data_IF_626264745588
#
_entry.id   IF_626264745588
#
_cell.length_a   1.000
_cell.length_b   1.000
_cell.length_c   1.000
_cell.angle_alpha   90.00
_cell.angle_beta   90.00
_cell.angle_gamma   90.00
#
_symmetry.space_group_name_H-M   'P 1'
#
loop_
_entity.id
_entity.type
_entity.pdbx_description
1 polymer ?
#
# COMPACT_ATOMS: atom_id res chain seq x y z
N UNK A 1 -12.19 -9.71 5.07
CA UNK A 1 -11.72 -8.97 4.11
C UNK A 1 -12.82 -7.57 4.07
N UNK A 2 -12.24 -6.31 4.30
CA UNK A 2 -13.30 -5.39 4.02
C UNK A 2 -12.48 -4.58 2.84
N UNK A 3 -13.88 -3.92 2.34
CA UNK A 3 -13.57 -3.23 1.28
C UNK A 3 -13.57 -1.43 1.44
N UNK A 4 -12.78 -0.68 1.44
CA UNK A 4 -12.94 0.61 2.00
C UNK A 4 -13.12 1.90 0.98
N UNK A 5 -13.36 2.79 0.80
CA UNK A 5 -13.56 3.90 0.07
C UNK A 5 -11.93 4.37 0.23
N UNK A 6 -11.47 4.40 -0.95
CA UNK A 6 -9.98 5.66 -1.12
C UNK A 6 -10.99 7.03 -0.46
N UNK A 7 -10.79 8.31 0.74
CA UNK A 7 -11.04 9.45 0.66
C UNK A 7 -10.26 10.03 -0.92
N UNK A 8 -10.84 10.83 -1.35
CA UNK A 8 -10.28 11.70 -2.59
C UNK A 8 -11.11 13.13 -2.60
N UNK A 9 -10.45 14.04 -2.32
CA UNK A 9 -11.28 15.26 -2.23
C UNK A 9 -11.49 15.96 -3.84
N UNK A 10 -10.88 15.46 -3.97
CA UNK A 10 -10.81 15.98 -5.89
C UNK A 10 -11.96 15.67 -6.79
N UNK A 11 -13.07 14.22 -6.41
CA UNK A 11 -14.11 13.69 -6.77
C UNK A 11 -15.20 14.76 -6.49
N UNK A 12 -15.20 15.18 -5.02
CA UNK A 12 -16.08 16.20 -4.34
C UNK A 12 -16.22 17.75 -5.65
N UNK A 13 -15.31 18.19 -5.28
CA UNK A 13 -14.63 19.22 -6.26
C UNK A 13 -15.04 19.18 -7.94
N UNK A 14 -14.64 18.01 -8.56
CA UNK A 14 -15.33 17.61 -9.75
C UNK A 14 -16.71 17.60 -9.94
N UNK A 15 -17.41 17.03 -9.17
CA UNK A 15 -19.15 16.96 -8.61
C UNK A 15 -19.77 18.48 -8.66
N UNK A 16 -19.06 19.21 -8.04
CA UNK A 16 -19.40 20.93 -8.23
C UNK A 16 -19.67 21.46 -9.10
N UNK A 17 -18.48 20.71 -10.28
CA UNK A 17 -18.38 21.62 -11.76
C UNK A 17 -19.32 20.87 -12.75
N UNK A 18 -19.16 19.42 -12.74
CA UNK A 18 -19.50 18.64 -13.85
C UNK A 18 -21.26 18.31 -13.43
N UNK A 19 -21.65 18.69 -12.05
CA UNK A 19 -22.83 18.11 -11.89
C UNK A 19 -23.12 16.66 -12.04
N UNK A 20 -22.12 15.49 -11.74
CA UNK A 20 -23.16 14.00 -12.41
C UNK A 20 -23.94 13.59 -11.49
N UNK A 21 -24.48 12.14 -11.96
CA UNK A 21 -25.73 11.55 -11.78
C UNK A 21 -25.03 10.72 -10.70
N UNK A 22 -24.07 10.23 -10.68
CA UNK A 22 -22.95 9.50 -9.51
C UNK A 22 -21.58 9.93 -9.33
N UNK A 23 -21.24 10.17 -8.39
CA UNK A 23 -19.88 9.68 -7.99
C UNK A 23 -19.57 8.38 -7.13
N UNK A 24 -18.33 8.29 -7.99
CA UNK A 24 -17.89 6.46 -7.58
C UNK A 24 -16.31 6.97 -7.26
N UNK A 25 -15.58 6.70 -5.76
CA UNK A 25 -14.56 6.90 -5.63
C UNK A 25 -13.96 5.33 -5.93
N UNK A 26 -12.46 5.18 -5.51
CA UNK A 26 -12.30 3.79 -5.73
C UNK A 26 -12.21 3.06 -4.35
N UNK A 27 -11.51 1.97 -4.37
CA UNK A 27 -11.45 1.31 -3.02
C UNK A 27 -9.94 0.70 -2.90
N UNK A 28 -9.74 0.53 -1.66
CA UNK A 28 -8.78 -0.80 -1.12
C UNK A 28 -9.22 -1.65 -0.23
N UNK A 29 -8.86 -2.69 -0.06
CA UNK A 29 -8.87 -4.55 0.14
C UNK A 29 -7.85 -4.33 1.36
N UNK A 30 -8.72 -4.31 2.82
CA UNK A 30 -7.91 -4.52 3.79
C UNK A 30 -8.36 -5.95 4.40
N UNK A 31 -7.26 -6.75 4.84
CA UNK A 31 -7.60 -8.08 5.87
C UNK A 31 -6.76 -7.81 6.88
N UNK A 32 -7.93 -8.19 7.93
CA UNK A 32 -7.63 -8.63 9.05
C UNK A 32 -6.88 -9.65 9.37
N UNK A 33 -5.80 -10.17 10.00
CA UNK A 33 -4.97 -11.36 9.83
C UNK A 33 -4.56 -10.75 11.54
N UNK A 34 -5.83 -12.33 12.54
CA UNK A 34 -5.16 -12.33 13.58
C UNK A 34 -4.25 -12.51 14.16
N UNK A 35 -3.40 -11.41 15.18
CA UNK A 35 -2.16 -11.45 16.28
C UNK A 35 -1.10 -13.26 16.52
N UNK A 36 -0.04 -13.04 15.79
CA UNK A 36 0.52 -13.97 15.99
C UNK A 36 1.23 -14.23 17.26
N UNK A 37 1.02 -15.13 17.76
CA UNK A 37 1.97 -15.19 19.32
C UNK A 37 3.38 -15.94 18.79
N UNK A 38 4.35 -15.68 19.76
CA UNK A 38 6.03 -16.27 19.54
C UNK A 38 5.79 -17.62 19.74
N UNK A 39 6.91 -18.19 18.63
CA UNK A 39 6.89 -19.69 18.29
C UNK A 39 5.99 -20.22 17.47
N UNK A 40 5.11 -19.19 16.59
CA UNK A 40 3.91 -19.60 15.56
C UNK A 40 4.75 -20.83 14.40
N UNK A 41 5.72 -19.91 13.88
CA UNK A 41 6.51 -20.47 13.08
C UNK A 41 6.82 -22.07 13.41
N UNK A 42 7.39 -22.88 14.24
CA UNK A 42 7.13 -24.06 14.57
C UNK A 42 6.28 -24.65 14.96
N UNK A 43 5.10 -24.77 15.09
CA UNK A 43 4.04 -25.71 15.27
C UNK A 43 2.78 -26.10 13.54
N UNK A 44 2.55 -26.75 14.00
CA UNK A 44 1.23 -27.15 13.17
C UNK A 44 -0.26 -25.93 13.74
N UNK A 45 -0.68 -25.32 12.92
CA UNK A 45 -2.01 -24.68 13.53
C UNK A 45 -2.15 -23.07 12.91
N UNK A 46 -2.24 -22.16 14.08
CA UNK A 46 -2.90 -20.97 13.79
C UNK A 46 -1.49 -19.64 12.89
N UNK A 47 -0.31 -20.36 13.45
CA UNK A 47 0.77 -19.34 12.85
C UNK A 47 0.47 -19.80 11.17
N UNK A 48 0.78 -20.82 11.18
CA UNK A 48 0.92 -21.84 9.51
C UNK A 48 -0.31 -20.75 8.56
N UNK A 49 -1.57 -20.62 9.54
CA UNK A 49 -2.59 -19.96 8.76
C UNK A 49 -2.79 -18.70 9.04
N UNK A 50 -2.02 -17.86 9.65
CA UNK A 50 -1.64 -16.29 10.10
C UNK A 50 -0.86 -15.87 8.42
N UNK A 51 0.35 -17.05 8.20
CA UNK A 51 1.97 -16.71 7.42
C UNK A 51 1.06 -16.89 6.31
N UNK A 52 -0.11 -18.31 6.02
CA UNK A 52 -0.76 -17.99 4.44
C UNK A 52 -1.50 -16.44 4.31
N UNK A 53 -2.72 -15.96 4.84
CA UNK A 53 -3.25 -14.65 5.04
C UNK A 53 -2.35 -13.52 4.37
N UNK A 54 -1.14 -13.42 5.13
CA UNK A 54 0.07 -12.38 4.80
C UNK A 54 0.02 -12.83 3.49
N UNK A 55 0.76 -13.88 3.11
CA UNK A 55 1.22 -14.00 1.66
C UNK A 55 0.38 -13.61 0.53
N UNK A 56 -0.86 -13.86 0.90
CA UNK A 56 -1.84 -13.05 -0.05
C UNK A 56 -2.12 -12.02 -0.27
N UNK A 57 -1.27 -10.95 0.51
CA UNK A 57 -1.67 -9.36 0.94
C UNK A 57 -0.71 -9.00 0.13
N UNK A 58 -1.10 -7.89 -0.85
CA UNK A 58 0.36 -7.02 -1.35
C UNK A 58 1.43 -6.26 0.00
N UNK A 59 1.18 -6.04 0.49
CA UNK A 59 1.56 -4.86 1.99
C UNK A 59 0.82 -5.52 3.36
N UNK A 60 1.87 -5.19 4.54
CA UNK A 60 2.03 -5.03 5.42
C UNK A 60 1.46 -3.78 6.38
N UNK A 61 0.16 -3.19 7.09
CA UNK A 61 -0.24 -2.57 7.74
C UNK A 61 0.51 -3.17 9.51
N UNK A 62 1.47 -2.99 9.88
CA UNK A 62 1.97 -3.66 11.22
C UNK A 62 1.77 -2.36 12.24
N UNK A 63 0.70 -2.90 13.01
CA UNK A 63 0.36 -2.20 14.04
C UNK A 63 0.57 -2.50 15.52
N UNK A 64 1.24 -1.48 16.04
CA UNK A 64 2.21 -1.52 17.15
C UNK A 64 1.21 -0.89 18.72
N UNK A 65 1.74 -1.77 19.57
CA UNK A 65 0.91 -0.60 20.72
C UNK A 65 1.60 -0.03 21.52
N UNK A 66 1.88 1.59 21.66
CA UNK A 66 2.34 2.70 21.63
C UNK A 66 1.59 3.29 23.01
N UNK A 67 1.26 2.37 23.99
CA UNK A 67 0.68 3.17 24.90
C UNK A 67 0.39 2.45 26.49
N UNK A 68 0.30 2.48 27.09
CA UNK A 68 0.03 2.52 28.53
C UNK A 68 -2.13 1.81 28.95
N UNK A 69 -1.73 0.91 29.18
CA UNK A 69 -3.36 0.45 29.69
C UNK A 69 -3.45 -0.02 30.71
N UNK A 70 -4.03 -0.16 32.30
CA UNK A 70 -3.75 -0.93 33.31
C UNK A 70 -4.82 -2.15 32.98
N UNK A 71 -5.88 -1.67 32.13
CA UNK A 71 -7.08 -2.80 32.02
C UNK A 71 -6.85 -3.30 30.32
N UNK A 72 -5.78 -3.26 30.13
CA UNK A 72 -5.70 -4.21 28.70
C UNK A 72 -3.87 -4.88 28.80
N UNK A 73 -4.03 -5.89 29.01
CA UNK A 73 -2.86 -6.86 29.72
C UNK A 73 -1.87 -6.73 28.15
N UNK A 74 -1.02 -6.99 28.23
CA UNK A 74 -0.49 -7.78 27.25
C UNK A 74 0.91 -8.80 27.20
N UNK A 75 0.64 -9.72 26.25
CA UNK A 75 1.15 -11.07 26.54
C UNK A 75 2.61 -11.22 26.78
N UNK A 76 3.08 -10.56 26.26
CA UNK A 76 4.83 -10.45 26.97
C UNK A 76 4.58 -9.78 28.82
N UNK A 77 3.37 -9.20 29.17
CA UNK A 77 3.28 -8.60 30.69
C UNK A 77 3.94 -7.24 30.64
N UNK A 78 4.63 -6.52 29.36
CA UNK A 78 4.92 -5.10 29.69
C UNK A 78 4.83 -4.57 27.85
N UNK A 79 4.56 -3.01 27.96
CA UNK A 79 4.58 -2.40 26.89
C UNK A 79 6.00 -2.56 25.96
N UNK A 80 6.24 -3.17 25.13
CA UNK A 80 7.34 -2.85 24.18
C UNK A 80 7.00 -3.03 22.60
N UNK A 81 6.71 -2.05 21.87
CA UNK A 81 6.95 -1.72 20.36
C UNK A 81 8.15 -2.39 19.58
N UNK A 82 9.29 -1.89 19.90
CA UNK A 82 10.41 -2.02 19.33
C UNK A 82 10.32 -3.72 19.19
N UNK A 83 10.33 -4.73 20.59
CA UNK A 83 10.58 -5.77 20.61
C UNK A 83 9.06 -6.60 20.00
N UNK A 84 8.18 -6.01 20.39
CA UNK A 84 7.18 -6.54 19.38
C UNK A 84 7.16 -6.41 17.90
N UNK A 85 7.50 -5.74 17.30
CA UNK A 85 8.02 -5.40 15.93
C UNK A 85 9.10 -6.37 15.35
N UNK A 86 10.08 -6.63 16.37
CA UNK A 86 11.09 -7.89 16.67
C UNK A 86 10.39 -9.04 16.26
N UNK A 87 9.67 -9.51 17.00
CA UNK A 87 9.14 -11.00 16.98
C UNK A 87 8.21 -11.50 16.08
N UNK A 88 7.82 -10.19 15.31
CA UNK A 88 7.12 -10.70 13.53
C UNK A 88 8.09 -10.46 12.90
N UNK A 89 8.92 -9.53 13.13
CA UNK A 89 10.22 -9.87 11.99
C UNK A 89 11.16 -11.23 11.95
N UNK A 90 11.59 -11.79 13.17
CA UNK A 90 11.59 -12.73 13.37
C UNK A 90 10.97 -14.08 12.39
N UNK A 91 9.73 -14.20 12.75
CA UNK A 91 8.76 -15.21 12.72
C UNK A 91 8.68 -15.33 11.21
N UNK A 92 8.73 -14.04 10.60
CA UNK A 92 8.35 -14.05 8.87
C UNK A 92 9.66 -14.33 8.28
N UNK A 93 11.03 -14.05 8.66
CA UNK A 93 12.29 -14.17 8.64
C UNK A 93 12.41 -15.62 8.37
N UNK A 94 12.07 -16.49 9.31
CA UNK A 94 12.52 -17.72 9.56
C UNK A 94 11.91 -18.67 8.50
N UNK A 95 10.16 -18.20 8.41
CA UNK A 95 9.77 -18.49 7.42
C UNK A 95 10.21 -18.05 5.92
N UNK A 96 10.35 -17.41 6.04
CA UNK A 96 11.62 -17.12 3.93
C UNK A 96 12.54 -17.86 4.18
N UNK A 97 13.25 -17.83 5.16
CA UNK A 97 14.66 -18.64 5.10
C UNK A 97 14.16 -19.92 4.53
N UNK A 98 13.28 -20.83 5.59
CA UNK A 98 13.04 -22.05 5.18
C UNK A 98 12.29 -21.99 3.76
N UNK A 99 11.90 -21.04 3.01
CA UNK A 99 11.47 -21.41 1.79
C UNK A 99 12.35 -21.18 1.00
N UNK A 100 13.65 -20.28 1.46
CA UNK A 100 14.76 -19.91 0.66
C UNK A 100 15.65 -21.55 0.48
N UNK A 101 15.52 -22.12 1.49
CA UNK A 101 16.49 -23.49 1.65
C UNK A 101 16.34 -24.29 1.01
N UNK A 102 14.45 -24.49 1.20
CA UNK A 102 14.25 -25.53 0.29
C UNK A 102 14.23 -25.37 -1.04
N UNK A 103 14.13 -24.15 -1.72
CA UNK A 103 14.40 -23.83 -3.49
C UNK A 103 16.05 -23.71 -3.68
N UNK A 104 16.76 -23.43 -2.64
CA UNK A 104 18.53 -23.88 -2.82
C UNK A 104 18.33 -25.04 -3.38
N UNK A 105 18.25 -26.21 -2.06
CA UNK A 105 18.53 -27.34 -2.41
C UNK A 105 17.89 -28.19 -4.03
N UNK A 106 16.85 -27.53 -4.38
CA UNK A 106 16.74 -27.93 -5.63
C UNK A 106 17.40 -27.24 -7.34
N UNK A 107 17.97 -26.62 -6.90
CA UNK A 107 18.88 -25.36 -7.95
C UNK A 107 19.96 -25.92 -7.91
N UNK A 108 20.58 -25.51 -7.01
CA UNK A 108 22.79 -25.90 -5.81
C UNK A 108 22.79 -26.92 -6.83
N UNK A 109 22.48 -27.96 -7.86
CA UNK A 109 23.20 -29.14 -8.10
C UNK A 109 23.19 -28.59 -9.63
N UNK A 110 22.42 -28.13 -10.09
CA UNK A 110 22.09 -27.51 -11.41
C UNK A 110 22.64 -26.45 -11.87
N UNK A 111 23.08 -25.21 -10.91
CA UNK A 111 23.76 -24.73 -11.01
C UNK A 111 25.45 -24.36 -10.71
N UNK A 112 25.27 -25.48 -10.32
CA UNK A 112 27.28 -25.73 -9.93
C UNK A 112 27.51 -26.88 -11.05
N UNK A 113 26.92 -27.64 -11.81
CA UNK A 113 27.17 -28.72 -12.95
C UNK A 113 27.88 -27.41 -13.84
N UNK A 114 27.57 -26.69 -13.98
CA UNK A 114 27.99 -25.61 -15.53
C UNK A 114 27.41 -25.81 -16.79
N UNK A 115 26.17 -24.52 -17.03
CA UNK A 115 25.77 -24.87 -18.13
C UNK A 115 23.96 -24.77 -18.60
N UNK A 116 23.65 -24.27 -16.91
CA UNK A 116 22.33 -24.05 -17.14
C UNK A 116 22.42 -22.80 -16.54
N UNK A 117 22.16 -21.71 -17.21
CA UNK A 117 22.27 -19.90 -16.67
C UNK A 117 20.99 -19.60 -15.76
N UNK A 118 19.70 -20.43 -15.84
CA UNK A 118 18.72 -20.16 -15.29
C UNK A 118 18.79 -20.23 -14.04
N UNK A 119 19.51 -21.91 -13.70
CA UNK A 119 19.76 -22.45 -12.36
C UNK A 119 20.87 -21.28 -11.74
N UNK A 120 21.41 -21.11 -12.41
CA UNK A 120 23.06 -20.64 -11.95
C UNK A 120 22.19 -18.81 -11.64
N UNK A 121 21.62 -18.41 -12.39
CA UNK A 121 20.89 -16.65 -11.53
C UNK A 121 20.20 -16.96 -10.66
N UNK A 122 19.30 -18.36 -10.23
CA UNK A 122 17.89 -18.41 -9.63
C UNK A 122 19.24 -18.70 -7.87
N UNK A 123 20.56 -19.58 -8.36
CA UNK A 123 21.22 -19.61 -6.90
C UNK A 123 21.26 -18.56 -5.95
N UNK A 124 21.68 -17.42 -6.84
CA UNK A 124 22.55 -16.13 -6.95
C UNK A 124 21.64 -15.37 -6.14
N UNK A 125 20.41 -15.41 -6.84
CA UNK A 125 19.07 -14.69 -6.29
C UNK A 125 18.95 -15.03 -4.88
N UNK A 126 18.63 -16.42 -4.35
CA UNK A 126 18.57 -17.19 -3.27
C UNK A 126 19.72 -16.95 -2.37
N UNK A 127 20.50 -17.02 -2.71
CA UNK A 127 22.21 -17.37 -1.64
C UNK A 127 22.02 -15.75 -1.03
N UNK A 128 21.90 -14.56 -2.16
CA UNK A 128 21.65 -13.36 -1.24
C UNK A 128 20.81 -12.93 -0.23
N UNK A 129 19.33 -13.73 -0.59
CA UNK A 129 18.74 -13.59 0.61
C UNK A 129 18.99 -14.39 1.68
N UNK A 130 19.52 -15.85 1.33
CA UNK A 130 19.64 -16.57 2.49
C UNK A 130 20.48 -15.96 3.66
N UNK A 131 21.56 -15.15 3.29
CA UNK A 131 22.41 -14.51 3.41
C UNK A 131 22.15 -12.84 4.36
N UNK A 132 21.12 -12.28 3.71
CA UNK A 132 20.37 -11.34 4.35
C UNK A 132 19.64 -12.11 5.63
N UNK A 133 18.84 -12.77 5.52
CA UNK A 133 17.52 -13.60 6.76
C UNK A 133 18.54 -14.47 7.69
N UNK A 134 19.71 -14.55 7.45
CA UNK A 134 20.71 -15.51 8.68
C UNK A 134 21.17 -14.54 9.76
N UNK A 135 21.50 -13.30 8.96
CA UNK A 135 22.02 -11.70 9.76
C UNK A 135 20.74 -11.46 10.30
N UNK A 136 19.70 -11.45 10.20
CA UNK A 136 18.21 -11.01 11.20
C UNK A 136 17.61 -10.35 9.87
N UNK A 137 18.42 -9.72 8.71
CA UNK A 137 17.83 -8.74 8.18
C UNK A 137 16.55 -9.61 6.75
N UNK A 138 15.35 -8.37 7.02
CA UNK A 138 14.34 -8.69 5.75
C UNK A 138 14.90 -8.85 4.45
N UNK A 139 13.81 -9.66 3.88
CA UNK A 139 13.96 -9.34 2.46
C UNK A 139 14.06 -8.57 1.61
N UNK A 140 13.19 -7.13 1.92
CA UNK A 140 13.32 -6.32 1.02
C UNK A 140 14.41 -5.38 1.56
N UNK A 141 15.44 -6.02 2.19
CA UNK A 141 16.92 -5.01 2.17
C UNK A 141 17.59 -5.37 1.19
N UNK A 142 17.32 -6.18 0.39
CA UNK A 142 18.38 -6.60 -0.73
C UNK A 142 17.63 -6.43 -1.86
N UNK A 143 18.71 -5.58 -2.66
CA UNK A 143 18.27 -5.38 -4.27
C UNK A 143 18.86 -5.92 -5.30
N UNK A 144 18.45 -6.00 -6.71
CA UNK A 144 18.92 -6.92 -7.64
C UNK A 144 19.04 -5.90 -8.99
N UNK A 145 19.97 -5.68 -9.48
CA UNK A 145 20.68 -4.70 -10.74
C UNK A 145 19.52 -5.52 -12.19
N UNK A 146 19.84 -6.42 -12.27
CA UNK A 146 18.81 -6.83 -13.99
C UNK A 146 17.97 -7.17 -13.48
N UNK A 147 16.71 -6.85 -14.46
CA UNK A 147 15.27 -7.56 -14.58
C UNK A 147 15.25 -8.54 -14.27
N UNK A 148 15.91 -9.59 -14.82
CA UNK A 148 15.98 -11.11 -14.65
C UNK A 148 15.98 -11.81 -13.02
N UNK A 149 16.84 -11.01 -12.13
CA UNK A 149 17.31 -11.17 -11.15
C UNK A 149 15.77 -10.75 -10.25
N UNK A 150 15.20 -9.43 -10.14
CA UNK A 150 14.12 -8.95 -9.68
C UNK A 150 12.95 -9.79 -9.93
N UNK A 151 13.30 -10.54 -11.45
CA UNK A 151 11.06 -11.20 -11.99
C UNK A 151 12.02 -12.14 -10.92
N UNK A 152 12.71 -12.95 -10.85
CA UNK A 152 13.14 -14.33 -9.91
C UNK A 152 13.07 -14.18 -8.26
N UNK A 153 13.50 -12.60 -7.80
CA UNK A 153 13.25 -12.55 -6.53
C UNK A 153 11.65 -12.01 -6.51
N UNK A 154 10.74 -11.95 -7.61
CA UNK A 154 9.36 -11.66 -7.03
C UNK A 154 9.11 -12.37 -6.75
N UNK A 155 9.16 -13.41 -7.63
CA UNK A 155 8.49 -14.69 -8.34
C UNK A 155 8.53 -15.73 -6.97
N UNK A 156 9.38 -15.76 -5.76
CA UNK A 156 9.38 -16.09 -4.42
C UNK A 156 8.76 -16.42 -3.81
N UNK A 157 7.88 -15.07 -3.72
CA UNK A 157 6.81 -14.41 -2.97
C UNK A 157 6.80 -14.26 -1.63
N UNK A 158 8.27 -14.05 -0.99
CA UNK A 158 8.89 -13.53 0.54
C UNK A 158 7.79 -12.80 1.16
N UNK A 159 7.87 -13.37 2.47
CA UNK A 159 6.64 -12.58 3.39
C UNK A 159 7.40 -11.14 3.58
N UNK A 160 8.60 -10.86 3.86
CA UNK A 160 9.63 -9.92 4.51
C UNK A 160 10.37 -9.13 3.36
N UNK A 161 9.52 -9.44 1.63
CA UNK A 161 9.91 -8.93 0.92
C UNK A 161 9.01 -7.66 0.59
N UNK A 162 7.69 -7.84 1.25
CA UNK A 162 6.46 -7.49 1.22
C UNK A 162 6.34 -5.98 2.23
N UNK A 163 6.45 -4.33 1.34
CA UNK A 163 6.33 -3.15 2.02
C UNK A 163 5.39 -3.51 3.14
N UNK A 164 5.67 -2.64 4.13
CA UNK A 164 5.21 -2.05 5.41
C UNK A 164 5.17 -0.58 6.00
N UNK A 165 3.76 -0.56 6.63
CA UNK A 165 3.72 0.42 7.15
C UNK A 165 3.64 0.39 8.51
N UNK A 166 4.24 1.02 9.82
CA UNK A 166 4.39 0.68 11.34
C UNK A 166 3.23 2.26 11.50
N UNK A 167 2.12 1.29 12.25
CA UNK A 167 0.99 2.10 12.83
C UNK A 167 1.04 1.96 14.25
N UNK A 168 1.66 2.90 14.80
CA UNK A 168 1.74 3.45 16.30
C UNK A 168 0.43 3.68 16.72
N UNK A 169 -0.43 2.58 17.32
CA UNK A 169 -1.32 3.21 17.86
C UNK A 169 -1.21 3.69 19.56
N UNK A 170 -1.44 5.14 19.88
CA UNK A 170 -1.12 5.65 21.28
C UNK A 170 -2.72 5.94 21.58
N UNK A 171 -2.17 6.67 23.01
CA UNK A 171 -3.39 7.36 23.64
C UNK A 171 -3.47 8.70 23.11
N UNK A 172 -4.94 8.83 23.80
CA UNK A 172 -5.26 10.34 23.11
C UNK A 172 -4.88 11.62 23.18
N UNK A 173 -4.26 11.93 24.19
CA UNK A 173 -3.15 13.09 24.39
C UNK A 173 -2.11 12.89 23.57
N UNK A 174 -1.40 11.41 22.62
CA UNK A 174 -0.18 11.43 22.28
C UNK A 174 -0.72 11.16 20.80
N UNK A 175 -1.81 11.42 20.24
CA UNK A 175 -2.51 11.68 18.96
C UNK A 175 -1.95 12.34 17.85
N UNK A 176 -1.68 13.71 18.38
CA UNK A 176 -0.58 14.72 17.27
C UNK A 176 0.24 14.54 17.23
N UNK A 177 1.58 14.47 18.33
CA UNK A 177 2.72 14.90 18.72
C UNK A 177 3.15 13.52 18.91
N UNK A 178 2.51 12.24 18.85
CA UNK A 178 3.27 11.06 19.24
C UNK A 178 3.74 11.21 21.01
N UNK A 179 4.34 10.19 21.09
CA UNK A 179 4.75 9.74 22.64
C UNK A 179 6.16 9.09 22.63
N UNK A 180 6.84 8.73 23.64
CA UNK A 180 8.23 8.33 23.61
C UNK A 180 8.54 6.62 23.01
N UNK A 181 7.81 5.66 22.77
CA UNK A 181 7.36 4.53 22.15
C UNK A 181 7.08 5.00 20.69
N UNK A 182 6.73 6.54 20.35
CA UNK A 182 6.91 6.32 19.05
C UNK A 182 8.00 6.80 18.50
N UNK A 183 8.66 7.02 19.00
CA UNK A 183 10.30 8.05 19.03
C UNK A 183 11.03 6.62 18.94
N UNK A 184 11.23 6.06 20.15
CA UNK A 184 11.55 4.08 19.75
C UNK A 184 11.37 3.11 18.17
N UNK A 185 10.24 3.35 17.95
CA UNK A 185 9.97 3.11 16.78
C UNK A 185 10.48 3.35 15.29
N UNK A 186 10.49 4.95 15.54
CA UNK A 186 11.06 5.66 14.66
C UNK A 186 12.45 5.64 14.34
N UNK A 187 13.00 5.35 15.73
CA UNK A 187 14.70 5.07 15.60
C UNK A 187 15.29 3.57 15.18
N UNK A 188 14.37 2.66 15.41
CA UNK A 188 14.24 1.39 15.31
C UNK A 188 13.99 1.12 13.33
N UNK A 189 13.30 1.66 13.06
CA UNK A 189 13.51 1.85 11.24
C UNK A 189 13.87 2.48 10.56
N UNK A 190 14.37 3.37 11.31
CA UNK A 190 15.10 4.72 10.22
C UNK A 190 16.26 3.71 9.03
N UNK A 191 16.65 3.00 9.22
CA UNK A 191 17.33 2.05 8.02
C UNK A 191 16.23 1.54 7.08
N UNK A 192 14.87 1.24 7.39
CA UNK A 192 14.12 -0.13 6.69
C UNK A 192 13.62 0.55 5.35
N UNK A 193 13.80 1.87 5.45
CA UNK A 193 12.60 2.86 4.46
C UNK A 193 11.27 2.67 4.63
N UNK A 194 10.62 2.04 5.62
CA UNK A 194 9.69 2.13 5.93
C UNK A 194 8.86 3.31 6.69
N UNK A 195 7.57 4.01 6.29
CA UNK A 195 6.71 4.61 6.68
C UNK A 195 6.00 4.33 8.24
N UNK A 196 5.75 5.51 8.89
CA UNK A 196 5.11 5.32 10.22
C UNK A 196 3.88 6.18 10.38
N UNK A 197 3.14 5.48 10.67
CA UNK A 197 2.02 6.34 11.38
C UNK A 197 1.78 6.55 12.49
N UNK A 198 1.20 7.52 13.44
CA UNK A 198 0.75 7.35 14.50
C UNK A 198 -0.61 7.57 14.60
N UNK A 199 -1.40 6.55 15.47
CA UNK A 199 -3.49 6.56 14.96
C UNK A 199 -3.35 7.09 16.57
N UNK A 200 -4.81 7.29 17.46
CA UNK A 200 -5.37 7.10 18.27
C UNK A 200 -6.56 6.15 18.18
N UNK A 201 -6.57 4.89 17.97
CA UNK A 201 -7.56 3.77 17.80
C UNK A 201 -8.66 4.19 18.76
N UNK A 202 -8.79 4.60 19.82
CA UNK A 202 -9.82 5.04 20.68
C UNK A 202 -10.94 6.58 20.03
N UNK A 203 -9.60 7.58 19.74
CA UNK A 203 -10.74 8.68 19.17
C UNK A 203 -10.85 8.21 17.65
N UNK A 204 -10.26 7.12 16.89
CA UNK A 204 -11.25 6.95 15.63
C UNK A 204 -11.95 6.02 15.81
N UNK A 205 -12.61 5.45 16.94
CA UNK A 205 -13.66 4.62 17.41
C UNK A 205 -14.76 5.89 17.49
N UNK A 206 -14.47 6.64 18.29
CA UNK A 206 -15.53 7.89 19.24
C UNK A 206 -15.72 8.92 17.33
N UNK A 207 -15.16 9.07 16.60
CA UNK A 207 -15.12 9.47 15.02
C UNK A 207 -16.13 8.71 14.44
N UNK A 208 -16.00 7.80 14.39
CA UNK A 208 -16.84 6.55 13.45
C UNK A 208 -18.14 6.64 14.41
N UNK A 209 -18.74 6.81 15.15
CA UNK A 209 -19.96 7.13 15.82
C UNK A 209 -20.72 8.17 15.73
N UNK A 210 -20.04 8.78 15.15
CA UNK A 210 -20.37 10.60 14.34
C UNK A 210 -21.26 10.62 13.56
N UNK A 211 -22.39 10.95 13.37
CA UNK A 211 -22.96 10.86 12.13
C UNK A 211 -23.38 11.93 10.95
N UNK A 212 -22.18 12.89 11.67
CA UNK A 212 -22.26 14.50 10.34
C UNK A 212 -20.84 14.57 10.26
N UNK A 213 -20.42 15.14 8.94
CA UNK A 213 -19.41 15.37 8.55
C UNK A 213 -18.66 16.90 9.51
N UNK A 214 -19.76 17.24 9.97
CA UNK A 214 -19.72 18.61 10.77
C UNK A 214 -19.14 18.42 12.34
N UNK A 215 -20.19 17.45 13.01
CA UNK A 215 -19.43 16.57 14.26
C UNK A 215 -18.05 16.04 14.22
N UNK A 216 -17.80 15.67 13.22
CA UNK A 216 -15.99 15.16 12.72
C UNK A 216 -15.46 16.02 13.16
N UNK A 217 -15.67 17.14 12.25
CA UNK A 217 -14.93 18.09 11.82
C UNK A 217 -14.55 18.82 13.30
N UNK A 218 -15.42 19.35 14.38
CA UNK A 218 -15.31 19.67 15.45
C UNK A 218 -14.31 18.44 16.22
N UNK A 219 -15.30 17.90 16.27
CA UNK A 219 -13.68 17.05 17.07
C UNK A 219 -12.67 16.48 16.52
N UNK A 220 -12.20 16.42 15.60
CA UNK A 220 -10.92 16.47 14.93
C UNK A 220 -10.38 18.07 15.37
N UNK A 221 -10.89 19.16 15.25
CA UNK A 221 -10.40 20.24 15.55
C UNK A 221 -9.89 20.79 16.85
N UNK A 222 -10.72 20.27 17.95
CA UNK A 222 -11.04 19.97 19.44
C UNK A 222 -9.60 19.05 20.10
N UNK A 223 -9.82 17.79 19.38
CA UNK A 223 -8.47 16.92 19.31
C UNK A 223 -6.78 17.53 18.37
N UNK A 224 -6.68 18.57 17.82
CA UNK A 224 -5.80 19.17 17.06
C UNK A 224 -5.26 18.04 16.09
N UNK A 225 -6.49 17.65 15.45
CA UNK A 225 -6.27 16.98 14.20
C UNK A 225 -6.99 17.34 12.95
N UNK A 226 -6.25 17.69 11.70
CA UNK A 226 -6.94 17.85 10.39
C UNK A 226 -7.65 17.01 9.49
N UNK A 227 -7.21 15.57 10.09
CA UNK A 227 -7.86 14.74 9.02
C UNK A 227 -8.05 13.27 10.01
N UNK A 228 -8.79 12.16 10.01
CA UNK A 228 -8.65 11.28 10.54
C UNK A 228 -7.81 10.37 10.62
N UNK A 229 -7.11 9.70 11.44
CA UNK A 229 -6.19 8.32 11.42
C UNK A 229 -6.57 7.81 10.53
N UNK A 230 -7.65 6.97 10.64
CA UNK A 230 -8.11 6.03 9.67
C UNK A 230 -8.41 6.70 8.45
N UNK A 231 -8.14 7.93 7.70
CA UNK A 231 -8.10 8.73 6.46
C UNK A 231 -6.76 8.80 5.92
N UNK A 232 -6.09 8.86 7.28
CA UNK A 232 -4.65 9.19 6.86
C UNK A 232 -3.85 7.81 6.86
N UNK A 233 -4.33 6.09 7.31
CA UNK A 233 -4.07 5.18 7.21
C UNK A 233 -4.33 4.79 5.80
N UNK A 234 -5.61 4.62 5.08
CA UNK A 234 -5.95 4.55 3.98
C UNK A 234 -5.26 5.75 3.03
N UNK A 235 -4.85 6.49 2.77
CA UNK A 235 -4.31 7.08 1.89
C UNK A 235 -2.64 6.55 2.04
N UNK A 236 -1.78 6.28 3.16
CA UNK A 236 -0.76 5.76 3.53
C UNK A 236 -0.37 4.39 2.84
N UNK A 237 -1.36 3.66 3.02
CA UNK A 237 -2.03 2.26 2.24
C UNK A 237 -2.22 2.17 1.01
N UNK A 238 -2.55 3.05 0.34
CA UNK A 238 -2.49 3.40 -1.01
C UNK A 238 -1.08 3.43 -1.72
N UNK A 239 -0.43 4.46 -1.08
CA UNK A 239 0.63 4.70 -1.48
C UNK A 239 1.53 3.99 -1.21
N UNK A 240 1.55 2.77 -0.48
CA UNK A 240 2.55 1.60 0.29
C UNK A 240 3.05 0.81 -0.87
N UNK A 241 1.20 0.71 -1.68
CA UNK A 241 0.94 -0.45 -2.45
C UNK A 241 1.19 0.26 -4.23
N UNK A 242 1.82 1.10 -3.72
CA UNK A 242 2.50 1.94 -5.12
C UNK A 242 1.53 2.20 -6.34
N UNK A 243 0.14 2.54 -5.74
CA UNK A 243 -1.36 3.40 -6.51
C UNK A 243 -1.13 4.80 -6.73
N UNK A 244 -1.97 5.00 -8.00
CA UNK A 244 -2.35 6.34 -8.12
C UNK A 244 -3.65 6.13 -8.85
N UNK A 245 -4.38 7.72 -9.11
CA UNK A 245 -6.06 7.65 -9.18
C UNK A 245 -5.85 8.19 -10.95
N UNK A 246 -6.69 7.74 -11.68
CA UNK A 246 -7.00 8.83 -12.62
C UNK A 246 -8.52 8.99 -12.75
N UNK A 247 -8.96 9.89 -13.05
CA UNK A 247 -10.64 10.34 -13.02
C UNK A 247 -10.76 10.59 -14.47
N UNK A 248 -12.30 10.03 -14.20
CA UNK A 248 -13.35 10.21 -15.35
C UNK A 248 -14.80 11.09 -15.21
N UNK A 249 -14.99 12.15 -15.80
CA UNK A 249 -15.89 13.12 -16.00
C UNK A 249 -16.74 13.42 -16.22
N UNK A 250 -18.19 12.70 -16.53
CA UNK A 250 -19.05 13.30 -17.14
C UNK A 250 -20.57 13.59 -16.75
N UNK A 251 -21.55 13.48 -17.42
CA UNK A 251 -22.52 14.07 -16.37
C UNK A 251 -23.29 12.95 -16.14
N UNK A 252 -23.04 11.85 -16.44
CA UNK A 252 -23.69 10.49 -15.94
C UNK A 252 -22.82 9.88 -14.22
N UNK A 253 -21.84 9.96 -14.32
CA UNK A 253 -20.68 9.73 -13.74
C UNK A 253 -19.45 10.73 -13.22
N UNK A 254 -18.74 11.15 -12.07
CA UNK A 254 -17.42 11.24 -11.82
C UNK A 254 -16.87 10.14 -10.91
N UNK A 255 -15.96 9.66 -11.59
CA UNK A 255 -15.38 8.27 -10.74
C UNK A 255 -13.72 7.95 -10.74
N UNK A 256 -13.00 7.65 -9.63
CA UNK A 256 -11.86 7.47 -9.54
C UNK A 256 -11.35 6.04 -10.31
N UNK A 257 -10.48 5.68 -10.91
CA UNK A 257 -9.55 4.73 -11.37
C UNK A 257 -8.41 4.14 -10.94
N UNK A 258 -7.98 3.37 -10.18
CA UNK A 258 -7.12 3.27 -9.44
C UNK A 258 -5.56 2.25 -10.79
N UNK A 259 -4.71 2.22 -10.52
CA UNK A 259 -3.90 2.31 -11.15
C UNK A 259 -2.64 2.23 -10.11
N UNK A 260 -1.30 1.51 -10.97
CA UNK A 260 -0.16 1.50 -10.33
C UNK A 260 0.74 2.34 -10.87
N UNK A 261 1.77 3.58 -9.70
CA UNK A 261 2.64 4.22 -10.74
C UNK A 261 3.36 3.59 -11.37
N UNK A 262 3.21 4.93 -13.02
CA UNK A 262 3.92 4.42 -13.92
C UNK A 262 3.89 3.69 -14.63
N UNK A 263 2.40 3.18 -14.66
CA UNK A 263 1.40 2.82 -16.12
C UNK A 263 1.37 3.68 -17.30
N UNK A 264 0.96 3.40 -17.92
CA UNK A 264 0.89 4.22 -19.36
C UNK A 264 -0.34 4.53 -19.73
N UNK A 265 -0.60 5.14 -20.59
CA UNK A 265 -1.93 5.46 -21.01
C UNK A 265 -2.78 3.59 -21.04
N UNK A 266 -2.29 3.17 -22.33
CA UNK A 266 -3.05 1.74 -22.84
C UNK A 266 -3.15 1.39 -21.69
N UNK A 267 -2.68 0.75 -20.52
CA UNK A 267 -2.72 -0.03 -19.42
C UNK A 267 -3.40 0.48 -18.36
N UNK A 268 -3.70 2.14 -18.31
CA UNK A 268 -4.91 2.41 -17.34
C UNK A 268 -6.57 2.54 -18.38
N UNK A 269 -6.26 2.24 -19.46
CA UNK A 269 -7.77 2.38 -20.35
C UNK A 269 -8.26 0.57 -20.15
N UNK A 270 -7.11 -0.02 -19.88
CA UNK A 270 -7.50 -1.54 -19.89
C UNK A 270 -8.08 -1.74 -18.22
N UNK A 271 -7.77 -0.91 -17.00
CA UNK A 271 -8.59 -0.70 -15.75
C UNK A 271 -9.95 -0.73 -15.72
N UNK A 272 -10.51 0.39 -16.98
CA UNK A 272 -12.14 0.52 -17.50
C UNK A 272 -12.51 -0.79 -18.09
N UNK A 273 -11.40 -1.89 -19.09
CA UNK A 273 -11.90 -2.39 -19.87
C UNK A 273 -10.84 -2.87 -20.75
N UNK A 274 -10.71 -4.35 -20.32
CA UNK A 274 -9.39 -5.01 -21.30
C UNK A 274 -9.48 -4.82 -22.57
N UNK A 275 -10.99 -4.51 -23.50
CA UNK A 275 -10.81 -4.25 -24.74
C UNK A 275 -10.05 -2.72 -24.84
N UNK A 276 -10.21 -1.71 -24.08
CA UNK A 276 -9.56 -0.56 -24.18
C UNK A 276 -7.95 -0.62 -24.69
N UNK A 277 -7.51 -1.16 -23.74
CA UNK A 277 -5.92 -1.41 -23.86
C UNK A 277 -6.05 -2.13 -25.64
N UNK A 278 -6.23 -3.21 -25.41
CA UNK A 278 -6.31 -3.83 -27.32
C UNK A 278 -6.49 -2.81 -27.79
N UNK A 279 -7.54 -2.29 -28.26
CA UNK A 279 -7.92 -1.61 -29.16
C UNK A 279 -7.10 0.04 -28.84
N UNK A 280 -6.62 0.47 -27.98
CA UNK A 280 -6.00 1.73 -27.53
C UNK A 280 -5.76 2.51 -29.05
N UNK A 281 -6.57 4.05 -29.09
CA UNK A 281 -5.72 4.33 -30.32
C UNK A 281 -5.03 5.90 -29.57
N UNK A 282 -5.49 6.56 -28.50
CA UNK A 282 -5.23 7.92 -28.20
C UNK A 282 -5.61 8.19 -26.81
N UNK A 283 -5.40 8.69 -25.74
CA UNK A 283 -6.20 9.40 -25.05
C UNK A 283 -6.24 10.76 -24.68
N UNK A 284 -7.66 11.58 -24.49
CA UNK A 284 -7.38 12.96 -24.08
C UNK A 284 -7.16 13.55 -22.60
N UNK A 285 -6.60 14.00 -22.18
CA UNK A 285 -5.94 13.92 -21.04
C UNK A 285 -6.45 15.84 -20.80
N UNK A 286 -6.87 15.65 -19.26
CA UNK A 286 -6.73 17.11 -18.67
C UNK A 286 -6.13 17.24 -17.52
N UNK A 287 -5.46 17.86 -16.66
CA UNK A 287 -4.83 17.97 -15.83
C UNK A 287 -5.56 18.65 -14.54
N UNK A 288 -6.15 17.73 -13.36
CA UNK A 288 -7.26 18.13 -12.09
C UNK A 288 -7.48 19.56 -12.41
N UNK A 289 -5.51 20.31 -12.07
CA UNK A 289 -5.49 21.77 -12.08
C UNK A 289 -6.23 22.37 -12.64
N UNK A 290 -6.17 22.22 -14.03
CA UNK A 290 -6.65 22.86 -15.67
C UNK A 290 -8.12 22.40 -15.74
N UNK A 291 -8.63 21.93 -14.70
CA UNK A 291 -10.39 21.22 -14.85
C UNK A 291 -10.88 22.18 -14.10
N UNK A 292 -9.81 22.26 -12.86
CA UNK A 292 -10.61 22.87 -11.80
C UNK A 292 -9.80 24.84 -12.06
N UNK A 293 -9.43 25.69 -12.89
CA UNK A 293 -9.06 26.20 -13.04
C UNK A 293 -10.28 26.92 -13.77
N UNK A 294 -10.38 26.06 -15.58
CA UNK A 294 -11.23 26.39 -16.17
C UNK A 294 -12.33 26.48 -15.85
N UNK A 295 -13.08 25.14 -15.05
CA UNK A 295 -14.56 24.83 -15.05
C UNK A 295 -15.02 24.02 -15.63
N UNK A 296 -14.89 23.93 -16.66
CA UNK A 296 -15.42 22.66 -17.63
C UNK A 296 -14.24 22.61 -18.92
N UNK A 297 -14.86 21.27 -19.49
CA UNK A 297 -14.14 20.57 -20.56
C UNK A 297 -13.81 21.50 -21.44
N UNK A 298 -14.96 22.26 -22.63
CA UNK A 298 -15.22 23.49 -23.51
C UNK A 298 -13.48 24.29 -23.28
N UNK A 299 -13.76 25.05 -22.00
CA UNK A 299 -13.10 25.90 -21.31
C UNK A 299 -11.19 25.47 -21.53
N UNK A 300 -11.43 24.03 -20.99
CA UNK A 300 -10.01 24.10 -20.92
C UNK A 300 -9.37 23.39 -22.69
N UNK A 301 -9.96 23.11 -23.52
CA UNK A 301 -10.03 23.23 -24.86
C UNK A 301 -9.65 24.08 -25.23
N UNK A 302 -11.12 25.25 -24.81
CA UNK A 302 -10.58 26.77 -25.33
C UNK A 302 -9.17 27.31 -25.52
N UNK A 303 -8.79 27.12 -23.94
CA UNK A 303 -7.57 27.47 -23.00
C UNK A 303 -5.80 26.68 -23.81
N UNK A 304 -6.53 26.11 -24.72
CA UNK A 304 -5.54 24.65 -25.25
C UNK A 304 -4.67 23.59 -24.16
N UNK A 305 -5.11 23.75 -23.01
CA UNK A 305 -4.91 22.48 -21.62
C UNK A 305 -5.54 21.44 -22.08
N UNK A 306 -6.19 21.04 -23.15
CA UNK A 306 -6.71 20.00 -23.44
C UNK A 306 -5.12 19.12 -24.12
N UNK A 307 -5.04 17.78 -23.96
CA UNK A 307 -3.98 17.08 -24.01
C UNK A 307 -4.25 15.93 -25.28
N UNK A 308 -3.66 15.75 -26.09
CA UNK A 308 -4.10 13.99 -26.61
C UNK A 308 -2.45 13.17 -26.88
N UNK A 309 -3.05 12.30 -25.85
CA UNK A 309 -1.84 11.55 -25.46
C UNK A 309 -1.60 10.20 -26.32
N UNK A 310 -0.31 9.91 -26.64
CA UNK A 310 -0.13 7.93 -27.28
C UNK A 310 -0.26 7.16 -26.49
N UNK A 311 0.37 5.85 -26.87
CA UNK A 311 0.61 4.73 -26.18
C UNK A 311 1.99 4.88 -25.27
N UNK A 312 3.02 5.49 -25.25
CA UNK A 312 4.02 6.24 -24.53
C UNK A 312 3.49 7.19 -23.30
N UNK A 313 2.46 7.59 -23.41
CA UNK A 313 2.08 8.88 -22.29
C UNK A 313 1.97 7.96 -20.76
N UNK A 314 3.03 8.07 -19.84
CA UNK A 314 3.16 8.08 -18.13
C UNK A 314 2.01 8.77 -18.11
N UNK A 315 0.88 7.73 -17.40
CA UNK A 315 -0.26 8.67 -16.40
C UNK A 315 -0.15 9.04 -14.87
N UNK A 316 -0.29 10.49 -14.98
CA UNK A 316 0.08 11.48 -13.46
C UNK A 316 -0.91 11.16 -12.69
N UNK A 317 -1.04 11.10 -11.63
CA UNK A 317 -2.49 11.22 -10.61
C UNK A 317 -2.96 12.66 -10.77
N UNK A 318 -3.96 11.88 -10.75
CA UNK A 318 -5.50 12.82 -10.54
C UNK A 318 -5.74 13.39 -12.28
N UNK A 319 -4.75 12.81 -13.32
CA UNK A 319 -5.26 13.00 -14.35
C UNK A 319 -6.55 12.75 -14.82
N UNK A 320 -7.49 13.47 -15.73
CA UNK A 320 -8.90 13.90 -15.86
C UNK A 320 -8.70 12.84 -17.48
N UNK A 321 -9.30 11.63 -17.90
CA UNK A 321 -8.80 10.92 -19.03
C UNK A 321 -10.29 10.81 -19.58
N UNK A 322 -9.96 10.91 -21.33
CA UNK A 322 -11.09 9.92 -21.87
C UNK A 322 -10.74 9.42 -23.16
N UNK A 323 -10.43 7.99 -23.47
CA UNK A 323 -9.79 7.25 -23.78
C UNK A 323 -10.52 6.97 -25.83
N UNK A 324 -10.14 7.27 -26.44
CA UNK A 324 -10.67 6.58 -27.85
C UNK A 324 -10.21 5.30 -28.35
N UNK A 325 -10.84 4.57 -28.30
CA UNK A 325 -10.70 3.08 -29.00
C UNK A 325 -10.98 2.70 -30.20
N UNK A 326 -11.10 1.63 -31.31
CA UNK A 326 -11.17 1.02 -32.30
C UNK A 326 -11.62 -0.36 -31.69
N UNK A 327 -13.16 -0.75 -31.89
CA UNK A 327 -13.95 -1.47 -31.44
C UNK A 327 -13.60 -2.82 -32.69
#
# INVERSE_FOLDING_TARGET
MGVITVPDERLTRLAELVHPARIVPTTVEIVDIAGLVKGASRGEGLGNKFLANIRETDAILHVLRCFDDANVVHVDGSVDPVRDKEIIDAELQIRDLETIESRIAKVQKQAQTGGDKQAALAYGVLARYKEALEQGRNARSVTFDTKDEQRVARDLFLLTNKPVLYVCNVDEASAASGNAYVEQVREAIKDEGAELLVVAAKIESEIAELDTYEERQMFLAEAGLEESGVNRLIKAAYRLLDLETFLTAGPDEVRAWTYRRGSKAPQCAGVIHTDFEKGFIRAEVIKYDDFIQYGSESAVKEAGRMHVEGKEYVVQDGDIMHYRFNV
#
